data_IF_986048008992
#
_entry.id   IF_986048008992
#
_cell.length_a   1.000
_cell.length_b   1.000
_cell.length_c   1.000
_cell.angle_alpha   90.00
_cell.angle_beta   90.00
_cell.angle_gamma   90.00
#
_symmetry.space_group_name_H-M   'P 1'
#
loop_
_entity.id
_entity.type
_entity.pdbx_description
1 polymer ?
#
# COMPACT_ATOMS: atom_id res chain seq x y z
N UNK A 1 -43.05 -11.86 5.43
CA UNK A 1 -43.48 -11.63 6.51
C UNK A 1 -41.82 -10.72 6.95
N UNK A 2 -41.26 -9.64 6.74
CA UNK A 2 -40.22 -8.55 6.87
C UNK A 2 -39.51 -9.48 8.42
N UNK A 3 -38.09 -9.83 8.30
CA UNK A 3 -37.28 -10.10 10.01
C UNK A 3 -37.11 -8.62 10.34
N UNK A 4 -37.56 -8.36 12.17
CA UNK A 4 -37.75 -7.87 12.42
C UNK A 4 -36.59 -7.36 13.10
N UNK A 5 -35.76 -6.42 12.75
CA UNK A 5 -34.54 -5.95 13.19
C UNK A 5 -34.89 -5.56 15.01
N UNK A 6 -33.94 -5.70 15.97
CA UNK A 6 -33.91 -6.02 16.85
C UNK A 6 -32.50 -4.97 17.60
N UNK A 7 -32.73 -4.34 18.17
CA UNK A 7 -31.55 -3.34 19.00
C UNK A 7 -31.04 -3.94 20.10
N UNK A 8 -29.99 -4.44 20.15
CA UNK A 8 -29.21 -4.31 21.80
C UNK A 8 -28.86 -2.82 22.37
N UNK A 9 -28.91 -2.61 23.59
CA UNK A 9 -28.43 -1.57 24.23
C UNK A 9 -27.21 -1.87 24.55
N UNK A 10 -25.53 -1.37 24.51
CA UNK A 10 -24.84 -1.84 25.10
C UNK A 10 -24.03 -0.50 26.30
N UNK A 11 -23.56 -1.07 27.01
CA UNK A 11 -23.41 -0.06 28.42
C UNK A 11 -21.83 0.68 27.02
N UNK A 12 -21.51 1.86 27.31
CA UNK A 12 -20.34 2.11 26.39
C UNK A 12 -19.26 1.71 26.88
N UNK A 13 -18.88 0.24 27.15
CA UNK A 13 -17.45 -0.24 27.30
C UNK A 13 -17.29 -1.18 26.46
N UNK A 14 -18.43 -1.06 25.29
CA UNK A 14 -19.38 -2.26 24.02
C UNK A 14 -19.13 -3.85 24.39
N UNK A 15 -19.56 -4.16 25.92
CA UNK A 15 -19.79 -4.90 26.42
C UNK A 15 -21.31 -5.48 26.50
N UNK A 16 -22.19 -6.80 25.48
CA UNK A 16 -23.45 -7.20 25.48
C UNK A 16 -23.63 -7.39 27.19
N UNK A 17 -24.24 -7.93 27.75
CA UNK A 17 -24.89 -8.89 29.07
C UNK A 17 -25.35 -10.24 28.55
N UNK A 18 -24.93 -10.79 29.37
CA UNK A 18 -24.83 -11.90 29.30
C UNK A 18 -26.19 -12.90 28.78
N UNK A 19 -27.06 -12.59 29.04
CA UNK A 19 -28.54 -12.98 28.60
C UNK A 19 -28.88 -12.65 27.20
N UNK A 20 -28.39 -11.13 26.59
CA UNK A 20 -28.32 -10.14 25.27
C UNK A 20 -27.23 -10.95 24.31
N UNK A 21 -26.48 -11.90 25.17
CA UNK A 21 -25.09 -12.69 24.02
C UNK A 21 -25.70 -13.95 23.54
N UNK A 22 -26.46 -14.15 24.49
CA UNK A 22 -27.56 -16.17 24.45
C UNK A 22 -28.54 -15.45 23.25
N UNK A 23 -29.28 -14.34 23.86
CA UNK A 23 -30.02 -14.56 22.24
C UNK A 23 -29.99 -13.93 21.09
N UNK A 24 -28.69 -12.83 21.08
CA UNK A 24 -27.77 -13.09 19.48
C UNK A 24 -27.10 -14.46 18.74
N UNK A 25 -26.85 -14.88 20.07
CA UNK A 25 -26.19 -16.32 19.38
C UNK A 25 -27.70 -17.43 19.16
N UNK A 26 -28.40 -17.12 19.96
CA UNK A 26 -29.35 -17.94 19.37
C UNK A 26 -30.08 -17.52 17.92
N UNK A 27 -30.22 -16.30 17.79
CA UNK A 27 -30.78 -15.70 16.62
C UNK A 27 -29.97 -15.81 15.36
N UNK A 28 -28.29 -15.98 15.73
CA UNK A 28 -27.15 -15.96 14.62
C UNK A 28 -26.77 -17.13 14.14
N UNK A 29 -27.10 -18.55 15.10
CA UNK A 29 -27.11 -19.60 14.98
C UNK A 29 -28.04 -20.88 14.36
N UNK A 30 -29.31 -19.97 14.15
CA UNK A 30 -30.65 -20.48 13.90
C UNK A 30 -30.38 -20.41 12.45
N UNK A 31 -30.55 -22.07 12.10
CA UNK A 31 -30.78 -22.78 11.03
C UNK A 31 -29.07 -22.70 10.61
N UNK A 32 -28.23 -22.14 11.05
CA UNK A 32 -26.13 -22.37 10.63
C UNK A 32 -25.99 -23.69 11.32
N UNK A 33 -26.55 -24.49 12.75
CA UNK A 33 -25.96 -25.26 13.07
C UNK A 33 -26.31 -26.45 12.99
N UNK A 34 -27.44 -26.43 11.82
CA UNK A 34 -27.62 -28.25 11.50
C UNK A 34 -27.02 -28.48 10.12
N UNK A 35 -26.27 -29.75 10.50
CA UNK A 35 -25.60 -30.73 9.45
C UNK A 35 -26.35 -32.14 9.74
N UNK A 36 -27.10 -32.62 7.97
CA UNK A 36 -28.12 -33.55 7.74
C UNK A 36 -26.81 -34.75 8.31
N UNK A 37 -27.96 -35.77 9.44
CA UNK A 37 -27.02 -36.57 9.72
C UNK A 37 -26.70 -36.17 10.94
N UNK A 38 -26.52 -35.76 11.76
CA UNK A 38 -25.97 -35.47 12.66
C UNK A 38 -27.14 -35.85 14.14
N UNK A 39 -26.34 -36.35 15.34
CA UNK A 39 -26.74 -36.81 16.11
C UNK A 39 -28.18 -35.75 17.22
N UNK A 40 -28.18 -34.74 16.78
CA UNK A 40 -29.21 -33.35 16.95
C UNK A 40 -30.45 -33.68 16.10
N UNK A 41 -30.20 -33.71 15.07
CA UNK A 41 -31.03 -33.45 14.11
C UNK A 41 -31.70 -34.89 13.54
N UNK A 42 -31.13 -35.99 14.37
CA UNK A 42 -31.89 -38.16 14.50
C UNK A 42 -32.58 -37.55 15.57
N UNK A 43 -32.44 -37.02 16.55
CA UNK A 43 -32.83 -37.23 17.84
C UNK A 43 -34.42 -35.89 17.79
N UNK A 44 -34.29 -35.09 16.82
CA UNK A 44 -35.38 -33.95 16.16
C UNK A 44 -36.26 -34.62 15.59
N UNK A 45 -35.69 -35.41 14.50
CA UNK A 45 -36.33 -36.30 13.56
C UNK A 45 -37.26 -37.38 14.16
N UNK A 46 -36.65 -38.08 15.07
CA UNK A 46 -37.18 -39.08 16.22
C UNK A 46 -38.41 -38.35 16.94
N UNK A 47 -38.26 -36.87 17.71
CA UNK A 47 -39.47 -36.43 18.07
C UNK A 47 -40.10 -35.69 17.57
N UNK A 48 -39.80 -35.56 16.71
CA UNK A 48 -41.02 -34.96 15.28
C UNK A 48 -41.96 -36.12 14.84
N UNK A 49 -41.05 -37.78 14.30
CA UNK A 49 -41.93 -38.95 14.04
C UNK A 49 -42.87 -39.59 15.42
N UNK A 50 -42.46 -38.74 17.09
CA UNK A 50 -43.25 -39.32 18.30
C UNK A 50 -43.91 -38.46 18.37
N UNK A 51 -44.49 -36.94 17.42
CA UNK A 51 -45.62 -36.98 17.88
C UNK A 51 -45.90 -36.03 19.37
N UNK A 52 -45.00 -35.32 20.30
CA UNK A 52 -45.53 -35.14 21.68
C UNK A 52 -45.05 -33.71 21.66
N UNK A 53 -46.17 -32.74 21.72
CA UNK A 53 -45.68 -31.25 22.17
C UNK A 53 -45.76 -31.19 23.52
N UNK A 54 -44.10 -30.23 23.64
CA UNK A 54 -43.69 -29.66 24.85
C UNK A 54 -43.05 -28.57 25.27
N UNK A 55 -44.60 -27.75 25.23
CA UNK A 55 -44.00 -26.18 25.89
C UNK A 55 -44.00 -26.57 27.23
N UNK A 56 -42.40 -25.07 27.58
CA UNK A 56 -42.07 -24.42 28.90
C UNK A 56 -42.29 -25.18 29.95
N UNK A 57 -41.39 -25.03 31.03
CA UNK A 57 -40.65 -24.10 32.38
C UNK A 57 -40.36 -25.12 33.51
N UNK A 58 -39.00 -23.88 34.19
CA UNK A 58 -39.09 -24.38 35.52
C UNK A 58 -38.34 -25.92 35.97
N UNK A 59 -37.74 -25.84 37.18
CA UNK A 59 -37.21 -25.18 38.18
C UNK A 59 -35.89 -26.32 39.27
N UNK A 60 -35.21 -25.11 39.30
CA UNK A 60 -34.39 -25.98 40.74
C UNK A 60 -34.45 -27.05 41.56
N UNK A 61 -33.09 -27.85 41.95
CA UNK A 61 -33.31 -28.48 43.37
C UNK A 61 -32.87 -29.59 43.43
N UNK A 62 -31.50 -30.48 43.73
CA UNK A 62 -31.69 -31.44 44.99
C UNK A 62 -31.19 -32.78 44.76
N UNK A 63 -30.10 -33.27 45.28
CA UNK A 63 -29.94 -34.54 45.68
C UNK A 63 -30.29 -35.36 45.60
N UNK A 64 -30.12 -36.63 45.38
CA UNK A 64 -29.86 -37.81 47.02
C UNK A 64 -29.19 -39.41 45.98
N UNK A 65 -28.40 -39.91 47.05
CA UNK A 65 -27.38 -41.04 46.66
C UNK A 65 -27.81 -42.25 46.01
N UNK A 66 -26.77 -42.83 46.06
CA UNK A 66 -27.12 -44.40 45.32
C UNK A 66 -27.76 -45.45 46.13
N UNK A 67 -27.80 -46.54 45.33
CA UNK A 67 -25.92 -48.16 45.61
C UNK A 67 -25.87 -48.70 44.22
N UNK A 68 -24.49 -49.00 44.78
CA UNK A 68 -23.64 -50.23 43.52
C UNK A 68 -24.25 -51.53 44.15
N UNK A 69 -24.65 -52.89 43.57
CA UNK A 69 -23.69 -53.93 44.02
C UNK A 69 -22.80 -54.53 43.14
N UNK A 70 -22.29 -55.32 43.46
CA UNK A 70 -20.46 -55.83 42.98
C UNK A 70 -21.10 -57.23 42.36
N UNK A 71 -20.13 -57.47 41.64
CA UNK A 71 -19.96 -58.65 40.71
C UNK A 71 -18.60 -59.29 40.38
N UNK A 72 -17.92 -59.79 41.45
CA UNK A 72 -16.29 -59.93 40.91
C UNK A 72 -15.87 -61.70 40.38
N UNK A 73 -14.73 -62.05 39.92
CA UNK A 73 -14.20 -63.50 39.47
C UNK A 73 -14.43 -63.59 37.78
N UNK A 74 -12.48 -63.89 37.52
CA UNK A 74 -11.72 -64.50 38.17
C UNK A 74 -10.70 -64.41 37.12
N UNK A 75 -8.89 -64.34 37.33
CA UNK A 75 -8.16 -64.94 36.90
C UNK A 75 -7.10 -63.72 36.59
N UNK A 76 -6.29 -63.49 37.50
CA UNK A 76 -4.72 -63.82 37.56
C UNK A 76 -3.82 -63.85 36.56
N UNK A 77 -2.83 -63.25 36.25
CA UNK A 77 -1.55 -62.76 37.03
C UNK A 77 -0.21 -63.27 35.85
N UNK A 78 0.37 -62.12 35.79
CA UNK A 78 1.97 -62.12 36.09
C UNK A 78 2.45 -60.97 35.84
N UNK A 79 3.78 -60.68 36.88
CA UNK A 79 4.45 -59.66 37.26
C UNK A 79 4.59 -58.18 36.42
N UNK A 80 5.36 -57.34 37.30
CA UNK A 80 6.34 -56.09 36.84
C UNK A 80 5.67 -54.66 37.61
N UNK A 81 5.91 -54.74 39.18
CA UNK A 81 5.22 -53.29 39.54
C UNK A 81 6.40 -52.76 39.59
N UNK A 82 6.62 -51.88 38.91
CA UNK A 82 7.54 -50.45 39.29
C UNK A 82 7.27 -49.37 40.59
N UNK A 83 7.62 -49.10 41.40
CA UNK A 83 6.69 -48.25 41.99
C UNK A 83 6.18 -46.81 41.36
N UNK A 84 5.41 -46.06 41.73
CA UNK A 84 4.69 -45.23 40.83
C UNK A 84 5.61 -43.74 41.68
N UNK A 85 6.72 -43.99 42.50
CA UNK A 85 7.46 -42.80 42.87
C UNK A 85 8.74 -43.16 41.69
N UNK A 86 9.40 -43.88 41.27
CA UNK A 86 10.63 -44.27 40.33
C UNK A 86 9.79 -43.72 38.82
N UNK A 87 8.90 -43.60 38.27
CA UNK A 87 8.35 -43.01 37.57
C UNK A 87 8.08 -41.70 37.06
N UNK A 88 7.68 -40.74 38.42
CA UNK A 88 8.17 -39.47 38.69
C UNK A 88 9.38 -39.02 39.04
N UNK A 89 10.72 -39.69 39.17
CA UNK A 89 11.88 -39.26 39.25
C UNK A 89 12.96 -39.37 38.13
N UNK A 90 12.09 -40.32 37.07
CA UNK A 90 12.75 -40.74 35.98
C UNK A 90 11.95 -39.07 34.80
N UNK A 91 10.93 -38.94 34.99
CA UNK A 91 10.33 -37.66 34.27
C UNK A 91 10.93 -36.58 34.75
N UNK A 92 11.47 -36.39 35.45
CA UNK A 92 12.17 -34.96 35.94
C UNK A 92 13.56 -34.50 35.37
N UNK A 93 14.20 -35.33 34.23
CA UNK A 93 14.97 -35.58 33.39
C UNK A 93 14.47 -35.67 31.99
N UNK A 94 13.75 -34.53 31.35
CA UNK A 94 13.10 -34.76 30.13
C UNK A 94 13.90 -33.55 29.91
N UNK A 95 15.03 -33.04 29.36
CA UNK A 95 15.78 -32.06 28.88
C UNK A 95 15.21 -31.05 28.86
N UNK A 96 15.10 -30.14 29.52
CA UNK A 96 14.90 -28.47 29.38
C UNK A 96 15.23 -27.88 28.30
N UNK A 97 14.03 -28.23 26.94
CA UNK A 97 14.73 -27.49 26.16
C UNK A 97 14.50 -25.93 26.35
N UNK A 98 15.95 -25.40 26.47
CA UNK A 98 15.97 -23.69 26.67
C UNK A 98 14.73 -23.28 25.80
N UNK A 99 14.10 -22.53 26.45
CA UNK A 99 13.19 -21.53 25.83
C UNK A 99 13.56 -21.22 24.22
N UNK A 100 13.08 -20.67 23.24
CA UNK A 100 14.07 -20.28 22.08
C UNK A 100 14.49 -19.02 22.55
N UNK A 101 15.68 -18.53 22.05
CA UNK A 101 15.73 -17.17 22.34
C UNK A 101 14.94 -15.66 22.16
N UNK A 102 14.99 -15.32 23.03
CA UNK A 102 14.00 -14.06 22.83
C UNK A 102 13.83 -13.14 21.38
N UNK A 103 12.99 -12.97 20.79
CA UNK A 103 12.98 -12.09 19.64
C UNK A 103 13.67 -10.57 20.04
N UNK A 104 14.48 -10.35 18.94
CA UNK A 104 15.20 -9.01 18.62
C UNK A 104 14.08 -7.85 19.21
N UNK A 105 13.27 -8.22 18.68
CA UNK A 105 11.86 -7.42 19.29
C UNK A 105 11.92 -7.03 20.67
N UNK A 106 12.27 -8.04 21.30
CA UNK A 106 11.90 -8.09 23.28
C UNK A 106 13.09 -7.13 23.65
N UNK A 107 14.38 -6.67 23.15
CA UNK A 107 15.11 -5.46 23.19
C UNK A 107 14.36 -4.19 23.46
N UNK A 108 12.96 -3.82 22.85
CA UNK A 108 12.57 -2.60 22.46
C UNK A 108 11.02 -2.96 23.62
N UNK A 109 10.99 -1.68 23.82
CA UNK A 109 9.89 -1.46 24.88
C UNK A 109 8.29 -1.09 23.53
N UNK A 110 7.48 -1.39 23.21
CA UNK A 110 6.02 -1.12 22.51
C UNK A 110 5.23 -0.81 23.31
N UNK A 111 4.18 -0.19 22.28
CA UNK A 111 2.96 -0.03 23.34
C UNK A 111 1.61 -0.89 23.26
N UNK A 112 1.81 -2.17 23.16
CA UNK A 112 1.14 -3.20 23.01
C UNK A 112 2.31 -4.43 22.80
N UNK A 113 1.69 -5.59 23.70
CA UNK A 113 2.78 -7.22 23.14
C UNK A 113 2.46 -7.58 22.04
N UNK A 114 3.97 -7.49 21.59
CA UNK A 114 3.72 -7.99 20.32
C UNK A 114 3.82 -9.65 20.42
N UNK A 115 2.61 -10.09 19.99
CA UNK A 115 2.03 -11.34 19.49
C UNK A 115 3.17 -11.73 18.51
N UNK A 116 3.63 -13.37 18.27
CA UNK A 116 4.27 -13.74 16.72
C UNK A 116 3.58 -13.59 15.30
N UNK A 117 2.37 -13.01 15.15
CA UNK A 117 1.85 -12.56 14.22
C UNK A 117 2.63 -11.23 13.53
N UNK A 118 2.12 -10.42 14.60
CA UNK A 118 2.40 -9.18 14.86
C UNK A 118 4.03 -8.52 14.68
N UNK A 119 5.17 -9.49 15.21
CA UNK A 119 6.37 -9.79 14.92
C UNK A 119 6.87 -10.09 13.57
N UNK A 120 6.42 -10.99 12.95
CA UNK A 120 6.54 -11.45 11.81
C UNK A 120 5.74 -9.76 10.31
N UNK A 121 4.93 -9.28 11.29
CA UNK A 121 4.44 -7.76 10.28
C UNK A 121 5.71 -6.96 10.41
N UNK A 122 6.00 -7.10 12.14
CA UNK A 122 7.52 -5.87 12.13
C UNK A 122 8.45 -6.11 10.84
N UNK A 123 9.23 -7.70 11.33
CA UNK A 123 10.20 -7.69 9.87
C UNK A 123 10.18 -7.45 8.94
N UNK A 124 8.41 -7.67 8.15
CA UNK A 124 8.18 -7.28 7.11
C UNK A 124 8.37 -5.46 6.40
N UNK A 125 7.92 -5.25 7.55
CA UNK A 125 8.15 -3.78 7.64
C UNK A 125 9.06 -3.26 7.42
N UNK A 126 10.13 -3.79 8.45
CA UNK A 126 11.52 -2.95 8.22
C UNK A 126 12.41 -3.93 7.04
N UNK A 127 12.17 -5.01 6.71
CA UNK A 127 12.93 -5.75 5.34
C UNK A 127 12.72 -5.04 4.36
N UNK A 128 11.33 -5.41 4.11
CA UNK A 128 10.31 -5.57 2.18
C UNK A 128 8.89 -5.01 3.08
N UNK A 129 8.53 -4.17 2.24
CA UNK A 129 7.22 -3.45 2.57
C UNK A 129 6.73 -3.09 1.05
N UNK A 130 6.00 -4.07 0.81
CA UNK A 130 5.87 -3.75 -0.79
C UNK A 130 4.33 -2.53 -0.89
N UNK A 131 4.06 -2.03 -0.32
CA UNK A 131 3.44 -0.90 -0.32
C UNK A 131 4.65 0.32 -0.54
N UNK A 132 5.13 0.68 0.46
CA UNK A 132 6.40 1.72 0.70
C UNK A 132 7.28 1.54 0.17
N UNK A 133 8.09 0.37 -0.09
CA UNK A 133 9.07 0.48 -0.85
C UNK A 133 9.10 1.12 -2.43
N UNK A 134 7.83 0.24 -3.50
CA UNK A 134 7.89 1.08 -4.56
C UNK A 134 7.51 2.80 -4.36
N UNK A 135 7.00 2.82 -3.42
CA UNK A 135 6.45 4.96 -2.96
C UNK A 135 8.08 5.32 -3.04
N UNK A 136 8.73 4.65 -2.63
CA UNK A 136 10.51 5.19 -2.43
C UNK A 136 11.24 4.44 -3.02
N UNK A 137 11.65 3.87 -4.49
CA UNK A 137 12.29 2.93 -4.90
C UNK A 137 14.00 3.01 -4.65
N UNK A 138 14.40 4.00 -4.60
CA UNK A 138 16.13 4.22 -4.54
C UNK A 138 17.14 4.12 -4.27
N UNK A 139 16.50 3.43 -2.73
CA UNK A 139 17.61 2.43 -1.95
C UNK A 139 17.75 1.42 -2.58
N UNK A 140 16.75 0.46 -3.21
CA UNK A 140 16.29 -0.52 -4.00
C UNK A 140 17.49 -0.44 -5.06
N UNK A 141 17.63 0.55 -6.41
CA UNK A 141 18.05 0.78 -7.38
C UNK A 141 19.16 1.24 -7.24
N UNK A 142 20.06 1.61 -5.62
CA UNK A 142 21.39 1.94 -5.18
C UNK A 142 21.91 3.16 -5.36
N UNK A 143 20.79 3.63 -5.44
CA UNK A 143 20.62 5.19 -5.67
C UNK A 143 20.46 5.50 -3.55
N UNK A 144 21.94 6.07 -3.49
CA UNK A 144 21.78 6.92 -2.07
C UNK A 144 20.77 7.96 -1.63
N UNK A 145 19.78 8.50 -1.22
CA UNK A 145 19.54 9.83 -0.89
C UNK A 145 19.86 10.29 0.63
N UNK A 146 20.18 11.43 1.17
CA UNK A 146 20.35 11.75 2.05
C UNK A 146 19.06 12.39 2.62
N UNK A 147 18.25 11.77 2.49
CA UNK A 147 16.48 12.04 3.29
C UNK A 147 16.46 12.10 4.64
N UNK A 148 17.67 12.04 5.62
CA UNK A 148 17.47 11.64 6.95
C UNK A 148 17.99 12.61 7.57
N UNK A 149 17.73 14.01 8.59
CA UNK A 149 18.27 14.59 9.32
C UNK A 149 17.92 13.54 10.48
N UNK A 150 16.56 12.20 10.81
CA UNK A 150 17.21 11.33 11.56
C UNK A 150 16.55 9.75 11.44
N UNK A 151 17.25 9.03 11.16
CA UNK A 151 17.15 7.52 10.37
C UNK A 151 16.46 6.47 11.38
N UNK A 152 16.12 7.07 12.40
CA UNK A 152 15.59 6.69 13.60
C UNK A 152 14.05 6.77 13.97
N UNK A 153 13.75 8.12 13.19
CA UNK A 153 12.63 8.35 13.57
C UNK A 153 11.49 7.90 13.44
N UNK A 154 11.45 7.14 12.37
CA UNK A 154 10.04 6.09 12.19
C UNK A 154 9.63 4.94 13.48
N UNK A 155 11.23 4.61 13.44
CA UNK A 155 11.48 3.32 14.91
C UNK A 155 11.04 3.69 16.10
N UNK A 156 11.27 4.79 16.48
CA UNK A 156 11.17 5.75 18.33
C UNK A 156 9.64 6.02 18.04
N UNK A 157 8.60 6.74 16.97
CA UNK A 157 7.76 6.88 17.16
C UNK A 157 6.81 5.54 16.70
N UNK A 158 7.29 4.51 16.23
CA UNK A 158 6.62 2.78 16.59
C UNK A 158 6.55 2.53 17.63
N UNK A 159 7.93 2.32 18.68
CA UNK A 159 7.99 2.30 20.10
C UNK A 159 7.42 2.85 20.88
N UNK A 160 7.06 4.54 20.54
CA UNK A 160 6.59 5.23 21.54
C UNK A 160 4.88 5.29 21.18
N UNK A 161 4.28 5.54 20.36
CA UNK A 161 3.32 5.99 19.46
C UNK A 161 2.15 4.85 19.47
N UNK A 162 1.15 4.36 20.29
CA UNK A 162 0.15 3.68 20.02
C UNK A 162 -0.75 3.68 18.74
N UNK A 163 -0.78 4.58 18.13
CA UNK A 163 -1.05 5.02 16.60
C UNK A 163 -0.14 4.53 15.88
N UNK A 164 0.80 5.16 15.52
CA UNK A 164 2.12 4.69 14.64
C UNK A 164 2.69 3.17 14.59
N UNK A 165 2.40 2.48 15.48
CA UNK A 165 2.20 0.96 15.82
C UNK A 165 1.41 0.14 15.04
N UNK A 166 0.31 0.85 15.48
CA UNK A 166 -0.77 0.34 14.65
C UNK A 166 -1.22 0.36 13.51
N UNK A 167 -1.00 1.12 12.81
CA UNK A 167 -0.97 1.92 11.88
C UNK A 167 0.14 0.96 10.73
N UNK A 168 1.39 1.10 11.02
CA UNK A 168 2.37 -0.06 10.66
C UNK A 168 2.02 -1.72 10.33
N UNK A 169 1.23 -2.12 11.51
CA UNK A 169 0.72 -3.35 11.29
C UNK A 169 -0.56 -3.50 10.52
N UNK A 170 -1.37 -2.40 10.52
CA UNK A 170 -2.27 -2.24 9.26
C UNK A 170 -1.92 -2.18 8.15
N UNK A 171 -0.39 -1.38 7.70
CA UNK A 171 -0.02 -1.46 6.27
C UNK A 171 0.41 -2.83 5.99
N UNK A 172 0.92 -3.24 6.67
CA UNK A 172 2.09 -4.39 6.43
C UNK A 172 1.36 -5.29 5.75
N UNK A 173 0.37 -5.79 6.96
CA UNK A 173 -1.08 -6.58 6.39
C UNK A 173 -1.69 -6.58 5.23
N UNK A 174 -1.59 -4.69 5.03
CA UNK A 174 -2.90 -4.82 3.97
C UNK A 174 -1.64 -4.91 2.40
N UNK A 175 -0.47 -4.36 2.76
CA UNK A 175 0.43 -4.54 1.88
C UNK A 175 0.89 -6.45 1.42
N UNK A 176 0.25 -7.08 2.48
CA UNK A 176 0.67 -8.61 2.49
C UNK A 176 -0.22 -9.33 1.45
N UNK A 177 -1.54 -8.89 1.55
CA UNK A 177 -3.11 -9.13 1.21
C UNK A 177 -2.66 -8.48 -0.25
N UNK A 178 -2.59 -7.26 -0.30
CA UNK A 178 -2.05 -6.69 -2.16
C UNK A 178 -1.57 -7.85 -2.90
N UNK A 179 -0.23 -8.32 -2.07
CA UNK A 179 1.07 -8.88 -2.48
C UNK A 179 -0.04 -10.33 -3.34
N UNK A 180 -0.59 -11.09 -1.91
CA UNK A 180 -0.88 -12.20 -2.27
C UNK A 180 -2.11 -11.86 -3.19
N UNK A 181 -2.34 -10.88 -3.53
CA UNK A 181 -3.27 -10.59 -5.24
C UNK A 181 -4.67 -11.23 -4.49
N UNK A 182 -5.06 -10.70 -3.40
CA UNK A 182 -6.52 -11.10 -2.49
C UNK A 182 -6.92 -9.82 -2.00
N UNK A 183 -8.46 -10.00 -1.70
CA UNK A 183 -9.06 -8.55 -0.96
C UNK A 183 -8.70 -8.26 0.41
N UNK A 184 -8.96 -7.38 0.87
CA UNK A 184 -8.66 -7.33 2.82
C UNK A 184 -8.51 -8.20 3.56
N UNK A 185 -8.12 -8.89 4.00
CA UNK A 185 -8.23 -9.86 4.88
C UNK A 185 -8.80 -10.04 6.22
N UNK A 186 -9.10 -10.67 7.05
CA UNK A 186 -9.46 -10.66 8.40
C UNK A 186 -8.72 -10.12 9.02
N UNK A 187 -7.60 -10.30 9.05
CA UNK A 187 -6.58 -9.88 10.23
C UNK A 187 -6.62 -8.55 9.55
N UNK A 188 -6.31 -8.23 8.41
CA UNK A 188 -6.37 -6.52 7.96
C UNK A 188 -7.55 -5.43 8.79
N UNK A 189 -8.73 -6.35 8.16
CA UNK A 189 -9.91 -5.70 8.74
C UNK A 189 -9.71 -5.21 10.02
N UNK A 190 -9.07 -6.64 10.93
CA UNK A 190 -8.73 -6.46 12.56
C UNK A 190 -8.06 -5.01 13.04
N UNK A 191 -6.74 -4.72 12.11
CA UNK A 191 -5.93 -3.83 12.02
C UNK A 191 -6.33 -2.72 12.10
N UNK A 192 -7.30 -2.31 11.08
CA UNK A 192 -8.22 -1.24 10.92
C UNK A 192 -8.80 -0.77 11.96
N UNK A 193 -9.88 -2.27 12.45
CA UNK A 193 -11.11 -1.63 13.74
C UNK A 193 -10.41 -1.29 14.89
N UNK A 194 -8.66 -1.93 14.89
CA UNK A 194 -7.92 -0.84 15.73
C UNK A 194 -7.71 0.36 15.90
N UNK A 195 -7.15 0.54 14.64
CA UNK A 195 -6.94 2.12 14.04
C UNK A 195 -7.41 2.96 14.42
N UNK A 196 -8.82 2.67 13.71
CA UNK A 196 -9.97 3.91 13.55
C UNK A 196 -10.27 4.50 14.86
N UNK A 197 -10.48 3.59 16.38
CA UNK A 197 -10.94 4.54 17.63
C UNK A 197 -9.78 5.49 18.09
N UNK A 198 -8.65 4.81 17.87
CA UNK A 198 -7.53 5.89 17.95
C UNK A 198 -7.32 7.00 17.32
N UNK A 199 -7.45 7.06 15.89
CA UNK A 199 -7.18 7.97 15.34
C UNK A 199 -8.59 9.01 15.58
N UNK A 200 -9.49 8.11 15.94
CA UNK A 200 -10.72 9.10 16.23
C UNK A 200 -10.59 9.71 18.00
N UNK A 201 -9.94 9.39 18.48
CA UNK A 201 -10.04 10.17 19.91
C UNK A 201 -8.73 10.97 19.75
N UNK A 202 -7.50 10.84 18.59
CA UNK A 202 -6.71 11.50 18.80
C UNK A 202 -7.04 12.77 17.81
N UNK A 203 -8.38 12.92 17.08
CA UNK A 203 -9.26 14.05 16.19
C UNK A 203 -10.15 14.41 16.99
N UNK A 204 -10.34 14.01 17.99
CA UNK A 204 -11.04 14.73 18.82
C UNK A 204 -10.49 16.06 19.44
N UNK A 205 -9.30 16.28 19.91
CA UNK A 205 -8.37 17.08 20.45
C UNK A 205 -8.08 17.84 19.55
N UNK A 206 -7.90 19.40 19.94
CA UNK A 206 -7.53 20.45 19.41
C UNK A 206 -6.49 20.52 18.69
N UNK A 207 -5.44 20.19 18.99
CA UNK A 207 -3.91 20.45 18.36
C UNK A 207 -3.83 18.92 17.87
N UNK A 208 -4.55 18.14 17.08
CA UNK A 208 -4.66 17.08 16.51
C UNK A 208 -3.93 17.23 15.17
N UNK A 209 -4.42 18.33 14.59
CA UNK A 209 -3.78 18.82 12.94
C UNK A 209 -2.30 19.28 13.68
N UNK A 210 -1.64 19.68 14.69
CA UNK A 210 -0.33 19.61 15.13
C UNK A 210 0.46 18.77 14.41
N UNK A 211 0.11 17.20 15.19
CA UNK A 211 0.71 16.03 15.37
C UNK A 211 1.37 15.35 13.96
N UNK A 212 1.98 15.24 13.70
CA UNK A 212 2.53 14.89 12.20
C UNK A 212 2.23 13.08 12.01
N UNK A 213 2.03 12.00 12.93
CA UNK A 213 1.73 11.00 13.06
C UNK A 213 -0.35 10.69 12.47
N UNK A 214 -0.72 11.93 12.52
CA UNK A 214 -2.06 12.18 12.20
C UNK A 214 -2.09 11.87 10.53
N UNK A 215 -1.13 12.72 10.14
CA UNK A 215 -1.16 12.97 8.70
C UNK A 215 -0.33 11.21 8.18
N UNK A 216 0.05 10.98 8.38
CA UNK A 216 0.95 9.68 8.77
C UNK A 216 -0.34 8.91 8.04
N UNK A 217 -0.69 8.61 9.29
CA UNK A 217 -1.70 7.04 9.19
C UNK A 217 -3.34 7.49 8.35
N UNK A 218 -3.62 9.20 7.97
CA UNK A 218 -4.79 9.24 7.49
C UNK A 218 -3.78 8.67 6.06
N UNK A 219 -2.75 9.20 5.30
CA UNK A 219 -2.14 8.82 4.41
C UNK A 219 -2.16 7.43 4.12
N UNK A 220 -1.59 6.37 5.38
CA UNK A 220 -2.09 5.46 5.28
C UNK A 220 -3.16 4.67 4.38
N UNK A 221 -3.91 5.17 5.26
CA UNK A 221 -5.74 5.07 4.74
C UNK A 221 -6.20 5.12 3.82
N UNK A 222 -5.83 6.60 3.34
CA UNK A 222 -6.25 6.70 1.53
C UNK A 222 -5.45 6.12 0.94
N UNK A 223 -4.16 5.44 1.23
CA UNK A 223 -3.09 4.64 0.19
C UNK A 223 -3.87 3.27 0.00
N UNK A 224 -4.60 2.60 1.16
CA UNK A 224 -4.90 1.23 1.33
C UNK A 224 -6.14 1.66 -0.05
N UNK A 225 -7.44 2.50 0.65
CA UNK A 225 -8.34 2.84 -0.25
C UNK A 225 -8.00 3.07 -1.37
N UNK A 226 -7.24 3.48 -1.90
CA UNK A 226 -6.81 4.21 -3.10
C UNK A 226 -6.02 1.94 -3.70
N UNK A 227 -5.46 1.37 -3.67
CA UNK A 227 -4.80 0.39 -3.61
C UNK A 227 -5.67 -0.84 -3.78
N UNK A 228 -6.51 -0.66 -2.97
CA UNK A 228 -7.94 -1.97 -2.86
C UNK A 228 -9.30 -1.18 -3.89
N UNK A 229 -9.48 -0.34 -4.44
CA UNK A 229 -10.82 -0.18 -5.30
C UNK A 229 -11.45 1.15 -4.50
N UNK A 230 -11.39 1.31 -3.35
CA UNK A 230 -12.57 2.04 -2.62
C UNK A 230 -11.90 3.64 -2.73
N UNK A 231 -12.39 4.29 -4.04
CA UNK A 231 -12.56 5.44 -4.40
C UNK A 231 -13.20 6.72 -3.76
N UNK A 232 -13.88 6.11 -2.81
CA UNK A 232 -14.89 6.96 -1.81
C UNK A 232 -14.34 7.15 -0.71
N UNK A 233 -13.80 5.81 -0.30
CA UNK A 233 -12.68 6.22 1.07
C UNK A 233 -11.41 6.65 0.40
N UNK A 234 -10.69 6.81 -0.51
CA UNK A 234 -10.14 7.93 -0.62
C UNK A 234 -9.99 9.06 -0.66
N UNK A 235 -11.42 9.26 -1.39
CA UNK A 235 -11.73 11.14 -1.69
C UNK A 235 -12.12 10.93 -0.13
N UNK A 236 -12.62 10.61 0.77
CA UNK A 236 -12.85 11.01 1.98
C UNK A 236 -11.65 11.25 2.83
N UNK A 237 -10.37 10.51 2.60
CA UNK A 237 -9.36 10.13 3.28
C UNK A 237 -8.21 11.67 2.97
N UNK A 238 -8.66 12.13 1.02
CA UNK A 238 -7.92 13.27 0.63
C UNK A 238 -8.62 14.42 1.33
N UNK A 239 -9.89 14.30 1.46
CA UNK A 239 -10.37 15.68 2.08
C UNK A 239 -9.96 16.11 3.66
N UNK A 240 -10.14 14.79 4.02
CA UNK A 240 -9.48 15.17 5.46
C UNK A 240 -8.09 15.57 5.67
N UNK A 241 -7.16 15.06 4.77
CA UNK A 241 -6.02 15.48 4.64
C UNK A 241 -5.78 16.75 5.10
N UNK A 242 -6.44 17.50 3.03
CA UNK A 242 -6.39 19.10 2.61
C UNK A 242 -6.57 19.66 3.89
N UNK A 243 -7.97 19.25 4.56
CA UNK A 243 -8.29 19.96 5.89
C UNK A 243 -7.37 20.17 6.90
N UNK A 244 -6.50 19.42 7.57
CA UNK A 244 -5.70 18.77 8.25
C UNK A 244 -4.49 19.82 7.83
N UNK A 245 -4.23 19.76 6.62
CA UNK A 245 -2.92 20.90 5.79
C UNK A 245 -3.34 22.18 6.22
N UNK A 246 -4.85 22.67 5.77
CA UNK A 246 -5.13 24.16 5.99
C UNK A 246 -5.09 24.40 7.41
N UNK A 247 -5.54 23.57 8.41
CA UNK A 247 -5.41 23.74 10.02
C UNK A 247 -4.19 24.17 10.33
N UNK A 248 -2.95 23.77 9.29
CA UNK A 248 -1.18 23.70 9.70
C UNK A 248 -0.74 24.96 9.27
N UNK A 249 -1.76 25.93 8.49
CA UNK A 249 -1.28 26.99 7.85
C UNK A 249 -1.02 26.81 6.24
N UNK A 250 -1.22 25.62 5.70
CA UNK A 250 -1.50 25.10 4.31
C UNK A 250 0.06 24.21 4.44
N UNK A 251 0.59 24.09 3.09
CA UNK A 251 2.10 23.41 2.60
C UNK A 251 3.02 23.55 3.47
N UNK A 252 3.46 24.62 3.85
CA UNK A 252 4.25 25.76 4.59
C UNK A 252 4.21 24.55 5.92
N UNK A 253 3.10 24.22 6.14
CA UNK A 253 2.95 23.66 7.71
C UNK A 253 3.15 21.97 7.51
N UNK A 254 3.56 21.65 6.66
CA UNK A 254 4.05 19.82 6.16
C UNK A 254 5.62 19.73 6.16
N UNK A 255 6.02 21.24 5.68
CA UNK A 255 8.11 21.37 5.13
C UNK A 255 8.26 20.88 6.42
N UNK A 256 7.91 20.98 7.85
CA UNK A 256 8.75 20.22 9.16
C UNK A 256 9.08 18.54 8.86
N UNK A 257 8.45 18.02 8.14
CA UNK A 257 9.11 16.42 8.09
C UNK A 257 8.83 16.15 6.41
N UNK A 258 10.30 15.94 5.88
CA UNK A 258 10.49 15.45 4.63
C UNK A 258 9.70 14.30 4.23
N UNK A 259 9.99 13.37 4.83
CA UNK A 259 9.06 12.27 4.61
C UNK A 259 7.50 12.16 4.62
N UNK A 260 6.77 13.06 5.66
CA UNK A 260 5.50 13.56 5.12
C UNK A 260 5.37 13.52 3.82
N UNK A 261 5.63 14.96 3.35
CA UNK A 261 5.71 15.71 2.42
C UNK A 261 5.64 14.76 1.51
N UNK A 262 7.16 13.83 1.27
CA UNK A 262 6.88 13.00 0.23
C UNK A 262 6.33 12.27 -0.03
N UNK A 263 5.82 11.85 0.89
CA UNK A 263 3.89 10.54 1.01
C UNK A 263 3.25 11.08 0.63
N UNK A 264 2.98 12.57 0.67
CA UNK A 264 1.85 13.11 0.81
C UNK A 264 1.78 13.38 -0.80
N UNK A 265 2.84 13.71 -1.54
CA UNK A 265 2.93 14.17 -2.87
C UNK A 265 2.82 12.85 -3.71
N UNK A 266 3.86 11.79 -2.83
CA UNK A 266 3.66 10.85 -3.80
C UNK A 266 1.89 10.08 -3.98
N UNK A 267 1.36 10.44 -2.42
CA UNK A 267 -0.02 9.77 -2.82
C UNK A 267 -0.88 11.03 -3.90
N UNK A 268 -0.71 12.74 -3.53
CA UNK A 268 -1.15 13.53 -4.74
C UNK A 268 -1.13 12.68 -6.33
N UNK A 269 -0.29 12.44 -6.61
CA UNK A 269 0.66 12.01 -7.84
C UNK A 269 -0.10 10.94 -8.54
N UNK A 270 -0.12 9.77 -7.66
CA UNK A 270 -0.64 8.64 -8.00
C UNK A 270 -2.04 8.24 -8.31
N UNK A 271 -2.77 8.88 -6.94
CA UNK A 271 -4.28 9.00 -7.10
C UNK A 271 -5.03 9.34 -8.00
N UNK A 272 -4.06 10.85 -8.44
CA UNK A 272 -4.79 11.23 -9.50
C UNK A 272 -4.78 10.61 -10.91
N UNK A 273 -3.63 9.34 -10.68
CA UNK A 273 -3.46 8.68 -12.42
C UNK A 273 -4.64 7.26 -12.36
N UNK A 274 -4.89 7.14 -11.01
CA UNK A 274 -5.93 5.89 -11.20
C UNK A 274 -7.34 6.42 -11.22
N UNK A 275 -7.72 7.33 -10.16
CA UNK A 275 -9.27 7.80 -10.64
C UNK A 275 -9.74 9.44 -10.50
N UNK A 276 -10.43 9.75 -11.28
CA UNK A 276 -10.88 10.77 -11.72
C UNK A 276 -11.41 11.37 -9.91
N UNK A 277 -11.90 10.51 -9.02
CA UNK A 277 -12.64 10.70 -8.00
C UNK A 277 -11.58 11.43 -7.09
N UNK A 278 -10.08 11.54 -7.43
CA UNK A 278 -9.36 11.81 -6.27
C UNK A 278 -9.00 13.56 -6.53
N UNK A 279 -9.36 14.50 -5.42
CA UNK A 279 -9.11 15.69 -5.12
C UNK A 279 -7.70 15.74 -4.60
N UNK A 280 -6.83 16.53 -5.49
CA UNK A 280 -5.41 16.82 -4.70
C UNK A 280 -5.38 17.08 -3.68
N UNK A 281 -4.44 16.91 -2.41
CA UNK A 281 -4.68 17.65 -1.13
C UNK A 281 -4.30 18.96 -0.35
N UNK A 282 -3.56 19.39 -1.87
CA UNK A 282 -2.82 20.94 -2.13
C UNK A 282 -2.92 20.83 -3.38
N UNK A 283 -2.93 22.47 -3.46
CA UNK A 283 -3.12 23.30 -5.00
C UNK A 283 -1.18 23.13 -5.38
N UNK A 284 -0.84 23.12 -7.18
CA UNK A 284 0.27 23.07 -7.56
C UNK A 284 1.26 24.27 -7.26
N UNK A 285 0.41 25.52 -7.21
CA UNK A 285 1.89 26.31 -6.71
C UNK A 285 2.19 26.52 -5.54
N UNK A 286 2.66 25.57 -4.73
CA UNK A 286 3.39 25.65 -3.92
C UNK A 286 4.39 25.03 -3.70
N UNK A 287 5.18 24.74 -5.17
CA UNK A 287 6.46 24.33 -5.12
C UNK A 287 7.03 25.63 -5.89
N UNK A 288 8.35 26.00 -5.49
CA UNK A 288 8.86 27.32 -6.54
C UNK A 288 9.64 26.37 -7.24
N UNK A 289 10.53 27.29 -8.11
CA UNK A 289 11.53 26.18 -9.45
C UNK A 289 12.45 26.13 -8.70
N UNK A 290 12.77 24.48 -8.82
CA UNK A 290 14.05 24.16 -8.41
C UNK A 290 15.77 25.03 -8.81
N UNK A 291 16.10 25.06 -8.20
CA UNK A 291 17.45 25.99 -8.58
C UNK A 291 18.68 24.42 -8.24
N UNK A 292 19.01 24.33 -9.96
CA UNK A 292 19.81 23.34 -9.77
C UNK A 292 21.19 24.02 -9.92
N UNK A 293 22.33 23.00 -9.19
CA UNK A 293 23.58 23.07 -9.06
C UNK A 293 24.00 23.13 -10.70
N UNK A 294 25.10 23.78 -11.08
CA UNK A 294 25.71 24.66 -11.74
C UNK A 294 26.51 23.30 -13.01
N UNK A 295 27.07 21.84 -12.24
CA UNK A 295 26.73 21.35 -13.08
C UNK A 295 26.19 20.24 -13.98
N UNK A 296 24.95 20.28 -12.63
CA UNK A 296 23.26 19.87 -13.87
C UNK A 296 23.52 20.32 -14.94
N UNK A 297 23.55 22.18 -15.17
CA UNK A 297 23.10 22.31 -16.53
C UNK A 297 24.41 22.60 -16.91
N UNK A 298 25.17 22.43 -16.68
CA UNK A 298 26.77 22.27 -18.19
C UNK A 298 26.59 20.65 -18.39
N UNK A 299 26.16 20.00 -17.31
CA UNK A 299 25.51 18.71 -18.35
C UNK A 299 24.61 18.46 -19.21
N UNK A 300 23.58 19.32 -19.15
CA UNK A 300 22.27 19.24 -19.80
C UNK A 300 23.08 19.92 -21.18
N UNK A 301 23.31 21.34 -20.91
CA UNK A 301 24.56 21.83 -22.24
C UNK A 301 25.56 20.95 -23.29
N UNK A 302 25.99 19.93 -22.14
CA UNK A 302 26.75 18.87 -23.24
C UNK A 302 26.23 17.78 -23.62
N UNK A 303 24.90 17.54 -22.97
CA UNK A 303 24.56 15.87 -24.15
C UNK A 303 23.49 16.48 -24.85
N UNK A 304 23.55 17.51 -25.45
CA UNK A 304 22.32 17.96 -26.61
C UNK A 304 21.02 18.14 -26.04
N UNK A 305 20.45 17.97 -25.26
CA UNK A 305 19.27 17.37 -24.55
C UNK A 305 17.84 18.42 -25.84
N UNK A 306 17.46 17.27 -25.92
CA UNK A 306 16.25 17.82 -26.63
C UNK A 306 15.69 19.29 -25.68
N UNK A 307 14.98 20.56 -27.17
CA UNK A 307 14.57 21.14 -26.59
C UNK A 307 13.05 21.08 -27.15
N UNK A 308 11.72 21.96 -26.38
CA UNK A 308 10.38 21.77 -26.98
C UNK A 308 10.30 23.00 -26.71
N UNK A 309 10.79 23.98 -26.64
CA UNK A 309 10.52 25.17 -26.49
C UNK A 309 9.75 25.62 -27.79
N UNK A 310 8.30 26.34 -27.70
CA UNK A 310 7.83 26.47 -28.83
C UNK A 310 7.08 25.29 -29.50
N UNK A 311 7.01 24.02 -29.08
CA UNK A 311 6.42 22.96 -29.68
C UNK A 311 5.11 23.09 -28.80
N UNK A 312 4.92 23.19 -27.44
CA UNK A 312 4.20 22.56 -26.57
C UNK A 312 4.04 24.12 -25.41
N UNK A 313 2.91 24.06 -24.94
CA UNK A 313 2.43 25.25 -23.86
C UNK A 313 3.95 25.11 -23.33
N UNK A 314 4.20 26.67 -22.76
CA UNK A 314 5.86 27.04 -22.18
C UNK A 314 5.71 26.57 -20.85
N UNK A 315 4.81 26.66 -20.14
CA UNK A 315 4.45 25.62 -18.49
C UNK A 315 5.28 24.35 -18.44
N UNK A 316 4.30 23.67 -19.67
CA UNK A 316 4.70 22.41 -19.91
C UNK A 316 6.16 22.51 -19.95
N UNK A 317 6.66 22.80 -21.16
CA UNK A 317 8.21 23.21 -21.40
C UNK A 317 8.75 23.59 -20.61
N UNK A 318 8.59 23.92 -19.49
CA UNK A 318 9.32 24.26 -17.92
C UNK A 318 9.50 23.34 -16.96
N UNK A 319 8.39 22.66 -16.93
CA UNK A 319 7.91 21.24 -16.68
C UNK A 319 8.96 20.33 -16.90
N UNK A 320 8.98 20.18 -18.17
CA UNK A 320 9.58 19.21 -19.02
C UNK A 320 11.49 19.33 -18.62
N UNK A 321 11.58 20.52 -19.06
CA UNK A 321 13.06 20.74 -18.72
C UNK A 321 13.55 20.70 -17.19
N UNK A 322 12.51 21.03 -15.63
CA UNK A 322 12.65 20.44 -15.10
C UNK A 322 12.76 19.01 -14.25
N UNK A 323 12.30 18.17 -15.18
CA UNK A 323 12.51 16.65 -15.22
C UNK A 323 13.93 15.79 -16.02
N UNK A 324 14.08 16.72 -17.15
CA UNK A 324 15.43 16.83 -17.62
C UNK A 324 16.60 16.94 -17.00
N UNK A 325 16.48 18.40 -15.83
CA UNK A 325 17.55 18.49 -14.74
C UNK A 325 17.93 17.04 -13.87
N UNK A 326 15.95 17.31 -13.08
CA UNK A 326 16.17 15.85 -12.54
C UNK A 326 16.94 14.68 -12.89
N UNK A 327 16.30 14.30 -13.50
CA UNK A 327 16.79 12.93 -14.21
C UNK A 327 18.37 13.39 -14.58
N UNK A 328 19.09 14.05 -15.07
CA UNK A 328 20.37 14.17 -14.83
C UNK A 328 20.97 14.36 -13.91
N UNK A 329 20.28 14.82 -12.80
CA UNK A 329 20.95 14.77 -11.53
C UNK A 329 21.14 13.60 -10.60
N UNK A 330 19.82 12.34 -10.60
CA UNK A 330 19.25 11.06 -10.29
C UNK A 330 20.65 10.35 -11.01
N UNK A 331 21.14 10.32 -12.51
CA UNK A 331 21.86 9.67 -12.97
C UNK A 331 23.78 10.25 -13.09
N UNK A 332 23.48 11.28 -12.47
CA UNK A 332 25.04 11.74 -11.73
C UNK A 332 25.67 11.00 -10.39
N UNK A 333 24.60 11.39 -9.62
CA UNK A 333 24.84 10.88 -8.40
C UNK A 333 24.97 9.17 -8.62
N UNK A 334 24.08 8.36 -9.00
CA UNK A 334 23.90 7.00 -9.38
C UNK A 334 25.67 6.35 -9.60
N UNK A 335 25.97 7.12 -11.00
CA UNK A 335 26.92 7.10 -11.74
C UNK A 335 28.25 6.86 -10.89
N UNK A 336 28.54 8.50 -10.11
CA UNK A 336 29.03 8.53 -9.36
C UNK A 336 29.27 7.70 -7.71
N UNK A 337 28.30 6.99 -7.63
CA UNK A 337 27.90 6.05 -5.78
C UNK A 337 28.24 7.33 -4.65
N UNK A 338 27.67 8.73 -5.02
CA UNK A 338 27.23 9.78 -4.63
C UNK A 338 25.86 10.21 -3.76
N UNK A 339 25.34 10.41 -2.30
CA UNK A 339 24.54 11.00 -1.62
C UNK A 339 23.59 11.74 -2.53
N UNK A 340 22.24 11.62 -3.25
CA UNK A 340 21.39 12.95 -3.56
C UNK A 340 21.42 13.74 -2.29
N UNK A 341 21.34 15.04 -2.30
CA UNK A 341 20.22 15.90 -1.33
C UNK A 341 18.89 15.44 -1.27
N UNK A 342 18.52 15.02 -0.32
CA UNK A 342 16.74 14.55 -1.00
C UNK A 342 16.30 15.82 -0.39
N UNK A 343 16.21 17.20 0.32
CA UNK A 343 15.87 18.24 0.05
C UNK A 343 16.11 18.39 -1.32
N UNK A 344 16.87 18.62 -1.87
CA UNK A 344 17.11 18.64 -3.34
C UNK A 344 16.31 18.09 -4.18
N UNK A 345 16.25 16.71 -4.00
CA UNK A 345 15.40 15.69 -4.89
C UNK A 345 13.88 15.58 -4.37
N UNK A 346 13.53 16.25 -3.10
CA UNK A 346 11.71 16.49 -2.84
C UNK A 346 11.64 17.45 -3.77
N UNK A 347 11.76 18.83 -3.62
CA UNK A 347 12.04 19.77 -4.32
C UNK A 347 11.64 19.48 -6.03
N UNK A 348 12.68 19.24 -6.37
CA UNK A 348 12.39 18.64 -7.58
C UNK A 348 11.17 17.84 -8.19
N UNK A 349 11.02 16.91 -7.19
CA UNK A 349 9.86 15.73 -7.85
C UNK A 349 8.03 16.77 -7.13
N UNK A 350 8.54 17.14 -5.96
CA UNK A 350 7.38 18.26 -5.42
C UNK A 350 6.69 19.18 -6.80
N UNK A 351 8.13 20.17 -7.56
CA UNK A 351 7.17 20.94 -8.58
C UNK A 351 6.90 19.96 -9.78
N UNK A 352 7.57 18.81 -10.07
CA UNK A 352 7.23 18.21 -11.29
C UNK A 352 5.92 17.91 -11.13
N UNK A 353 5.71 16.77 -10.17
CA UNK A 353 3.85 16.20 -9.99
C UNK A 353 3.29 17.10 -9.61
N UNK A 354 3.38 18.05 -8.89
CA UNK A 354 2.67 19.07 -9.10
C UNK A 354 2.31 20.02 -10.02
N UNK A 355 3.06 20.37 -10.98
CA UNK A 355 2.60 21.10 -11.93
C UNK A 355 2.26 20.15 -13.17
N UNK A 356 2.39 19.17 -13.18
CA UNK A 356 1.94 17.79 -14.25
C UNK A 356 0.22 17.71 -13.79
N UNK A 357 0.10 17.91 -12.45
CA UNK A 357 -1.70 17.72 -12.09
C UNK A 357 -2.22 18.84 -12.72
N UNK A 358 -1.41 20.18 -12.51
CA UNK A 358 -2.33 21.56 -12.38
C UNK A 358 -2.76 21.37 -14.19
N UNK A 359 -1.75 20.81 -14.44
CA UNK A 359 -1.71 21.04 -16.29
C UNK A 359 -2.69 20.68 -17.25
N UNK A 360 -2.88 19.28 -16.56
CA UNK A 360 -3.54 17.75 -16.88
C UNK A 360 -5.11 18.18 -17.48
N UNK A 361 -5.51 19.51 -16.38
CA UNK A 361 -6.67 20.16 -16.79
C UNK A 361 -6.83 21.17 -17.23
N UNK A 362 -5.69 21.84 -18.27
CA UNK A 362 -5.56 23.01 -18.84
C UNK A 362 -5.35 22.99 -20.20
N UNK A 363 -4.16 22.31 -20.48
CA UNK A 363 -4.08 21.87 -21.77
C UNK A 363 -4.85 21.79 -22.96
N UNK A 364 -4.41 22.83 -24.02
CA UNK A 364 -5.87 22.29 -24.77
C UNK A 364 -4.72 21.62 -26.09
N UNK A 365 -3.79 21.79 -26.73
CA UNK A 365 -2.87 21.37 -27.61
C UNK A 365 -2.64 20.09 -27.72
N UNK A 366 -3.12 19.26 -28.89
CA UNK A 366 -2.92 17.29 -28.62
C UNK A 366 -1.44 16.96 -28.17
N UNK A 367 -0.41 18.49 -28.93
CA UNK A 367 0.68 17.28 -28.58
C UNK A 367 1.38 17.45 -26.99
N UNK A 368 0.99 18.95 -26.78
CA UNK A 368 1.35 18.85 -25.12
C UNK A 368 0.52 18.44 -24.57
N UNK A 369 -0.84 17.84 -24.27
CA UNK A 369 -1.22 16.55 -23.95
C UNK A 369 -0.15 15.48 -24.10
N UNK A 370 0.43 15.40 -25.49
CA UNK A 370 1.20 13.74 -25.50
C UNK A 370 2.09 13.73 -24.90
N UNK A 371 2.92 15.08 -24.41
CA UNK A 371 4.16 14.99 -23.51
C UNK A 371 3.68 15.02 -22.25
N UNK A 372 2.81 15.58 -21.82
CA UNK A 372 2.42 15.55 -20.39
C UNK A 372 1.95 14.17 -19.95
N UNK A 373 0.83 13.05 -20.81
CA UNK A 373 1.11 11.97 -20.63
C UNK A 373 1.93 10.99 -20.70
N UNK A 374 2.97 11.32 -21.39
CA UNK A 374 4.42 10.67 -22.28
C UNK A 374 5.41 11.04 -20.46
N UNK A 375 5.52 12.41 -19.48
CA UNK A 375 6.31 12.26 -18.39
C UNK A 375 5.37 11.72 -17.56
N UNK A 376 3.69 11.96 -17.45
CA UNK A 376 3.46 11.05 -16.19
C UNK A 376 4.06 9.68 -16.33
N UNK A 377 3.76 8.84 -17.60
CA UNK A 377 3.99 7.37 -17.87
C UNK A 377 5.68 6.93 -17.19
N UNK A 378 6.55 8.01 -17.50
CA UNK A 378 7.73 8.06 -17.37
C UNK A 378 7.84 8.01 -15.98
N UNK A 379 7.46 8.84 -14.93
CA UNK A 379 7.28 9.25 -13.58
C UNK A 379 7.06 7.66 -12.82
N UNK A 380 5.53 7.55 -13.52
CA UNK A 380 4.77 6.23 -13.30
C UNK A 380 5.96 4.85 -13.01
N UNK A 381 6.37 4.77 -14.81
CA UNK A 381 7.80 3.87 -14.81
C UNK A 381 8.91 3.99 -13.20
N UNK A 382 9.27 5.15 -13.51
CA UNK A 382 10.27 5.17 -12.33
C UNK A 382 9.47 4.86 -10.76
N UNK A 383 8.30 5.19 -10.08
CA UNK A 383 8.01 4.72 -8.81
C UNK A 383 6.88 4.04 -8.89
N UNK A 384 6.78 2.69 -9.41
CA UNK A 384 6.57 1.11 -9.87
C UNK A 384 4.96 1.64 -8.88
N UNK A 385 4.18 1.84 -8.90
CA UNK A 385 2.79 0.79 -7.81
C UNK A 385 2.14 -0.44 -8.16
N UNK A 386 2.04 -0.97 -6.42
CA UNK A 386 1.83 -2.38 -6.69
C UNK A 386 0.90 -2.51 -7.58
N UNK A 387 1.05 -3.71 -8.40
CA UNK A 387 -0.32 -3.58 -9.48
C UNK A 387 -1.51 -4.45 -8.47
N UNK A 388 -2.60 -3.76 -8.76
CA UNK A 388 -3.79 -4.13 -7.93
C UNK A 388 -4.71 -4.96 -8.87
N UNK A 389 -5.44 -5.74 -8.39
CA UNK A 389 -6.56 -6.79 -9.29
C UNK A 389 -7.46 -5.82 -9.54
N UNK A 390 -7.94 -5.92 -10.63
CA UNK A 390 -9.08 -5.45 -11.78
C UNK A 390 -9.09 -4.00 -12.99
N UNK A 391 -7.80 -3.33 -12.28
CA UNK A 391 -7.57 -2.39 -13.41
C UNK A 391 -5.74 -2.08 -13.05
N UNK A 392 -5.16 -2.87 -14.36
CA UNK A 392 -3.89 -2.14 -13.95
C UNK A 392 -3.85 -0.81 -14.02
N UNK A 393 -3.19 0.08 -13.05
CA UNK A 393 -2.81 1.22 -13.15
C UNK A 393 -2.12 1.76 -14.22
N UNK A 394 -0.78 1.10 -14.46
CA UNK A 394 -0.55 0.86 -16.26
C UNK A 394 -1.48 1.26 -16.83
N UNK A 395 -2.31 0.28 -17.24
CA UNK A 395 -2.98 -0.24 -18.79
C UNK A 395 -3.69 1.62 -18.56
N UNK A 396 -4.33 1.78 -17.94
CA UNK A 396 -4.95 2.82 -17.40
C UNK A 396 -4.06 4.58 -18.31
N UNK A 397 -3.08 4.33 -17.61
CA UNK A 397 -2.14 5.41 -17.85
C UNK A 397 -1.56 5.04 -19.60
N UNK A 398 -1.17 4.05 -20.01
CA UNK A 398 -0.78 3.72 -21.12
C UNK A 398 -2.16 3.81 -21.99
N UNK A 399 -3.05 3.82 -21.44
CA UNK A 399 -4.56 3.93 -22.52
C UNK A 399 -4.75 5.67 -23.17
N UNK A 400 -4.35 6.18 -22.08
CA UNK A 400 -4.55 7.54 -22.29
C UNK A 400 -3.15 8.09 -23.04
N UNK A 401 -1.97 7.76 -22.27
CA UNK A 401 -0.62 7.60 -23.31
C UNK A 401 -0.97 7.18 -24.89
N UNK A 402 -1.46 6.22 -25.19
CA UNK A 402 -1.73 5.78 -26.26
C UNK A 402 -2.65 6.78 -27.66
N UNK A 403 -3.63 7.17 -26.59
CA UNK A 403 -4.88 7.57 -26.99
C UNK A 403 -4.54 9.45 -27.35
N UNK A 404 -3.52 10.53 -27.12
CA UNK A 404 -2.93 11.33 -27.24
C UNK A 404 -2.06 11.22 -27.86
N UNK A 405 -1.06 10.26 -27.77
CA UNK A 405 0.01 10.17 -28.83
C UNK A 405 -0.76 9.69 -30.09
N UNK A 406 -1.70 9.10 -30.32
CA UNK A 406 -2.43 8.91 -31.82
C UNK A 406 -3.06 10.30 -32.36
N UNK A 407 -3.67 11.11 -31.33
CA UNK A 407 -4.05 12.42 -31.61
C UNK A 407 -3.31 12.81 -32.31
N UNK A 408 -2.13 13.47 -31.57
CA UNK A 408 -0.94 14.58 -31.95
C UNK A 408 -0.74 13.61 -33.32
N UNK A 409 -0.74 12.70 -33.29
CA UNK A 409 -0.03 11.88 -35.22
C UNK A 409 -0.88 12.58 -35.86
N UNK A 410 -2.35 12.36 -35.44
CA UNK A 410 -4.04 12.50 -36.57
C UNK A 410 -3.73 13.74 -36.84
N UNK A 411 -3.29 14.82 -36.08
CA UNK A 411 -3.36 16.40 -36.40
C UNK A 411 -2.23 16.73 -37.07
N UNK A 412 -1.44 15.93 -37.33
CA UNK A 412 0.02 15.96 -38.11
C UNK A 412 0.60 16.78 -37.58
N UNK A 413 0.89 16.82 -36.31
CA UNK A 413 2.49 17.56 -35.04
C UNK A 413 3.62 16.72 -35.99
N UNK A 414 4.87 17.37 -36.29
CA UNK A 414 5.64 16.87 -36.68
C UNK A 414 6.48 16.48 -35.08
N UNK A 415 6.28 15.32 -34.70
CA UNK A 415 7.33 14.82 -33.45
C UNK A 415 9.06 14.52 -34.01
N UNK A 416 10.13 15.76 -33.09
CA UNK A 416 11.49 15.15 -33.38
C UNK A 416 11.62 13.70 -33.13
N UNK A 417 12.33 13.00 -33.95
CA UNK A 417 12.04 11.56 -34.14
C UNK A 417 12.91 11.01 -32.57
N UNK A 418 13.94 11.33 -31.56
CA UNK A 418 14.07 11.46 -30.64
C UNK A 418 13.21 10.93 -29.46
N UNK A 419 11.97 12.42 -29.49
CA UNK A 419 10.59 12.63 -28.71
C UNK A 419 9.48 10.92 -28.97
N UNK A 420 10.04 10.89 -30.43
CA UNK A 420 9.08 9.69 -31.34
C UNK A 420 9.17 8.57 -30.24
N UNK A 421 10.76 8.39 -30.50
CA UNK A 421 11.20 6.67 -30.19
C UNK A 421 10.83 7.17 -28.57
N UNK A 422 11.23 8.14 -28.12
CA UNK A 422 11.03 7.82 -26.45
C UNK A 422 9.48 7.78 -25.68
N UNK A 423 8.79 8.75 -26.60
CA UNK A 423 7.20 7.91 -26.03
C UNK A 423 6.33 6.32 -26.09
N UNK A 424 6.91 6.24 -27.64
CA UNK A 424 6.99 4.90 -27.66
C UNK A 424 7.26 3.93 -26.58
N UNK A 425 8.25 4.07 -26.20
CA UNK A 425 9.22 2.63 -25.52
C UNK A 425 8.57 3.13 -23.84
N UNK A 426 8.29 4.54 -23.26
CA UNK A 426 7.77 4.97 -22.48
C UNK A 426 6.31 4.22 -22.28
N UNK A 427 5.37 4.19 -23.50
CA UNK A 427 4.27 3.79 -23.64
C UNK A 427 4.38 2.17 -23.50
N UNK A 428 5.22 1.73 -23.86
CA UNK A 428 5.36 0.02 -24.57
C UNK A 428 5.91 -0.53 -22.75
N UNK A 429 6.37 0.05 -21.72
CA UNK A 429 6.91 0.05 -20.49
C UNK A 429 5.69 0.49 -19.30
N UNK A 430 5.10 1.22 -19.89
CA UNK A 430 3.60 1.56 -19.22
C UNK A 430 2.25 0.51 -19.11
N UNK A 431 2.55 -0.35 -20.33
CA UNK A 431 1.53 -1.25 -21.19
C UNK A 431 1.96 -2.54 -20.17
N UNK A 432 3.20 -2.78 -19.07
CA UNK A 432 3.81 -3.86 -18.30
C UNK A 432 3.97 -5.15 -20.42
N UNK A 433 4.46 -4.50 -21.20
CA UNK A 433 4.68 -5.68 -21.84
C UNK A 433 4.07 -6.26 -22.60
N UNK A 434 2.17 -6.51 -21.81
CA UNK A 434 1.00 -6.57 -22.86
C UNK A 434 0.89 -5.92 -23.93
N UNK A 435 1.98 -6.91 -25.11
CA UNK A 435 1.63 -6.35 -26.17
C UNK A 435 0.74 -7.13 -26.76
N UNK A 436 -0.34 -6.00 -27.31
CA UNK A 436 -1.40 -6.67 -28.44
C UNK A 436 -0.53 -6.35 -29.78
N UNK A 437 -0.95 -7.30 -30.55
CA UNK A 437 0.35 -7.77 -32.07
C UNK A 437 0.57 -6.40 -32.00
N UNK A 438 -0.98 -5.50 -32.73
CA UNK A 438 -0.77 -4.42 -33.44
C UNK A 438 0.05 -3.55 -32.74
N UNK A 439 0.37 -3.61 -31.74
CA UNK A 439 0.93 -1.88 -30.61
C UNK A 439 2.59 -2.40 -30.77
N UNK A 440 2.95 -3.44 -31.56
CA UNK A 440 4.21 -4.20 -31.42
C UNK A 440 4.59 -3.93 -32.71
N UNK A 441 3.60 -4.24 -33.60
CA UNK A 441 3.27 -4.01 -35.52
C UNK A 441 4.28 -2.62 -35.65
N UNK A 442 3.69 -1.30 -35.12
CA UNK A 442 4.33 -0.21 -35.24
C UNK A 442 5.24 0.18 -34.64
N UNK A 443 5.87 0.04 -33.71
CA UNK A 443 7.04 0.21 -33.20
C UNK A 443 8.01 -0.62 -33.94
N UNK A 444 8.25 -1.52 -34.63
CA UNK A 444 9.15 -2.32 -35.99
C UNK A 444 9.02 -1.43 -37.18
N UNK A 445 7.96 -0.72 -36.69
CA UNK A 445 7.59 0.05 -38.58
C UNK A 445 8.55 1.81 -37.98
N UNK A 446 8.53 2.10 -37.03
CA UNK A 446 8.80 3.71 -36.70
C UNK A 446 9.99 3.64 -36.77
N UNK A 447 10.86 4.49 -36.73
CA UNK A 447 11.71 4.84 -36.23
C UNK A 447 12.96 4.31 -35.98
N UNK A 448 12.75 3.19 -35.01
CA UNK A 448 14.14 2.17 -34.57
C UNK A 448 14.30 0.71 -35.30
N UNK A 449 13.57 0.82 -36.30
CA UNK A 449 13.95 -0.40 -37.14
C UNK A 449 15.24 -0.32 -38.40
N UNK A 450 16.52 -0.99 -37.59
CA UNK A 450 17.90 -0.98 -37.31
C UNK A 450 18.66 0.06 -36.23
N UNK A 451 18.52 0.44 -35.29
CA UNK A 451 18.93 0.59 -34.22
C UNK A 451 19.25 -0.46 -33.36
N UNK A 452 20.56 -0.15 -32.44
CA UNK A 452 20.87 -0.96 -31.50
C UNK A 452 20.19 -0.44 -30.44
N UNK A 453 20.35 -1.51 -29.49
CA UNK A 453 19.78 -1.06 -28.01
C UNK A 453 20.83 0.27 -27.18
N UNK A 454 21.94 0.26 -27.26
CA UNK A 454 22.77 1.18 -27.21
C UNK A 454 22.45 2.51 -28.18
N UNK A 455 22.27 2.89 -29.16
CA UNK A 455 21.88 3.55 -29.77
C UNK A 455 20.55 4.38 -29.58
N UNK A 456 19.83 3.33 -29.67
CA UNK A 456 18.04 4.01 -28.88
C UNK A 456 18.25 4.35 -27.58
N UNK A 457 19.38 4.06 -26.56
CA UNK A 457 19.49 3.98 -25.31
C UNK A 457 19.75 5.43 -25.33
N UNK A 458 20.85 6.53 -25.68
CA UNK A 458 21.30 7.51 -26.24
C UNK A 458 20.75 8.57 -26.91
N UNK A 459 19.71 8.00 -27.56
CA UNK A 459 18.13 8.83 -28.02
C UNK A 459 17.41 9.44 -26.81
N UNK A 460 17.21 8.16 -26.11
CA UNK A 460 16.52 8.11 -24.66
C UNK A 460 17.08 9.33 -23.85
N UNK A 461 18.17 9.03 -23.52
CA UNK A 461 18.92 9.67 -23.36
C UNK A 461 19.11 11.42 -23.35
N UNK A 462 18.29 11.69 -24.37
CA UNK A 462 18.79 13.01 -24.72
C UNK A 462 17.15 13.48 -24.64
N UNK A 463 15.99 12.76 -24.08
CA UNK A 463 15.18 13.25 -24.14
C UNK A 463 14.99 13.07 -22.33
N UNK A 464 14.99 11.80 -21.61
CA UNK A 464 14.95 11.82 -20.22
C UNK A 464 15.00 10.46 -20.09
N UNK A 465 16.01 9.89 -19.32
CA UNK A 465 16.37 8.58 -19.43
C UNK A 465 17.06 8.27 -17.63
N UNK A 466 16.18 7.56 -16.70
CA UNK A 466 16.88 7.09 -15.63
C UNK A 466 17.62 6.01 -15.83
N UNK A 467 19.19 5.47 -15.41
CA UNK A 467 19.32 4.27 -15.66
C UNK A 467 18.67 3.80 -14.99
N UNK A 468 18.90 3.83 -13.54
CA UNK A 468 18.79 2.74 -12.12
C UNK A 468 17.36 2.55 -12.09
N UNK A 469 16.59 2.98 -13.38
CA UNK A 469 14.72 2.93 -13.20
C UNK A 469 14.50 1.78 -14.70
N UNK A 470 15.12 2.26 -15.28
CA UNK A 470 14.79 1.92 -16.56
C UNK A 470 15.56 1.16 -17.50
N UNK A 471 16.63 1.33 -17.34
CA UNK A 471 17.10 0.08 -18.04
C UNK A 471 16.87 -1.11 -18.56
N UNK A 472 16.78 -1.82 -17.62
CA UNK A 472 16.31 -3.71 -17.28
C UNK A 472 14.92 -3.24 -18.03
N UNK A 473 14.20 -2.44 -18.13
CA UNK A 473 12.71 -2.51 -18.34
C UNK A 473 13.09 -2.05 -20.27
N UNK A 474 13.38 -0.72 -20.59
CA UNK A 474 13.40 -0.54 -21.63
C UNK A 474 14.25 -1.69 -22.71
N UNK A 475 15.31 -2.65 -21.92
CA UNK A 475 16.03 -3.19 -22.97
C UNK A 475 15.30 -4.40 -23.18
N UNK A 476 14.11 -4.76 -22.07
CA UNK A 476 13.26 -5.60 -22.03
C UNK A 476 12.26 -5.23 -23.17
N UNK A 477 11.44 -4.46 -22.98
CA UNK A 477 10.34 -3.73 -24.16
C UNK A 477 10.85 -3.41 -25.43
N UNK A 478 12.01 -3.11 -25.48
CA UNK A 478 12.98 -3.23 -26.68
C UNK A 478 13.51 -4.46 -27.92
N UNK A 479 13.33 -5.63 -26.70
CA UNK A 479 13.69 -6.79 -27.28
C UNK A 479 12.00 -7.76 -27.73
N UNK A 480 10.97 -7.44 -27.13
CA UNK A 480 10.16 -7.71 -28.04
C UNK A 480 9.66 -7.25 -29.79
#
# INVERSE_FOLDING_TARGET
MPQLFAFVPTDGSARIRSPDRQLIRHHCMRRRNKQPGSRRSKREAAREASGYPGNLKKQDQHSIDGPQPNFTENRVVAHSTLSAQERSQAANQQGVVPPPPPSDWALFQFPDELDIFSQKLMHQYFIRNPIRDPLYPFKHFGILIDLDQDPLWCFRLLSSEPLCFRAILLLTSASNDLMLRRPLSNTTYRHLRRTLPILNSRLTKSDAHEHDIILYVVSILASIAILFGDYNAAKVHSAGLSEILRLRGGVGGVNSNPLMQLSIDRLNFSSLLITKLWTPIYNGGVWERPIFPTRILEFYHSQNMVCIDGLVDSDLATVFHNLQYTTILINTHYHNQTPIDGSLLRHCLGFVHSNLIELESKLEHELSECILWGMMAFLAATFRFPDVHQQPYNKILADKLQHSYNSAKASGADLPMTIDIWLNLVCLIASDNICDPYRCAGWKGTATGGLSWNETRRYLKEVMWIDAFHDELGRKAFSE
#
